data_IF_432916494757
#
_entry.id   IF_432916494757
#
_cell.length_a   1.000
_cell.length_b   1.000
_cell.length_c   1.000
_cell.angle_alpha   90.00
_cell.angle_beta   90.00
_cell.angle_gamma   90.00
#
_symmetry.space_group_name_H-M   'P 1'
#
loop_
_entity.id
_entity.type
_entity.pdbx_description
1 polymer ?
#
# COMPACT_ATOMS: atom_id res chain seq x y z
N UNK A 1 -15.54 21.89 -22.64
CA UNK A 1 -15.73 22.79 -21.84
C UNK A 1 -14.45 23.23 -21.53
N UNK A 2 -14.14 24.50 -21.48
CA UNK A 2 -12.25 24.58 -20.73
C UNK A 2 -12.74 24.70 -18.95
N UNK A 3 -11.65 24.31 -18.74
CA UNK A 3 -11.48 23.65 -17.21
C UNK A 3 -11.49 25.18 -16.49
N UNK A 4 -12.07 24.94 -15.58
CA UNK A 4 -11.93 26.18 -14.05
C UNK A 4 -11.16 25.97 -13.22
N UNK A 5 -10.07 25.09 -13.72
CA UNK A 5 -8.76 25.04 -12.90
C UNK A 5 -7.23 25.22 -13.95
N UNK A 6 -6.59 25.65 -13.71
CA UNK A 6 -5.73 26.16 -14.83
C UNK A 6 -4.34 25.97 -14.35
N UNK A 7 -4.02 25.30 -12.78
CA UNK A 7 -2.60 24.57 -12.28
C UNK A 7 -3.30 23.78 -11.45
N UNK A 8 -2.36 22.65 -11.10
CA UNK A 8 -2.64 21.73 -10.04
C UNK A 8 -1.13 21.33 -9.56
N UNK A 9 -1.09 20.86 -8.55
CA UNK A 9 0.13 19.98 -7.65
C UNK A 9 -0.05 19.14 -7.58
N UNK A 10 1.08 18.18 -7.71
CA UNK A 10 1.20 16.37 -7.41
C UNK A 10 1.77 16.31 -6.61
N UNK A 11 1.86 15.61 -5.55
CA UNK A 11 2.73 14.73 -4.99
C UNK A 11 2.90 12.92 -4.23
N UNK A 12 3.93 12.86 -3.72
CA UNK A 12 3.75 11.85 -3.14
C UNK A 12 4.34 11.51 -1.96
N UNK A 13 3.34 11.02 -0.61
CA UNK A 13 3.55 10.64 0.94
C UNK A 13 3.31 9.85 1.52
N UNK A 14 3.90 9.25 2.90
CA UNK A 14 4.54 8.32 3.69
C UNK A 14 5.46 7.31 3.20
N UNK A 15 4.78 6.00 3.11
CA UNK A 15 5.79 5.00 2.42
C UNK A 15 5.64 4.76 1.19
N UNK A 16 6.63 4.93 -0.11
CA UNK A 16 6.88 4.69 -1.12
C UNK A 16 6.25 3.22 -1.34
N UNK A 17 5.21 3.43 -2.99
CA UNK A 17 4.89 1.44 -3.21
C UNK A 17 5.04 1.71 -4.67
N UNK A 18 5.38 0.58 -5.43
CA UNK A 18 5.43 0.05 -6.46
C UNK A 18 3.84 0.87 -7.61
N UNK A 19 3.98 1.53 -8.23
CA UNK A 19 2.96 2.10 -9.06
C UNK A 19 2.93 4.01 -8.78
N UNK A 20 3.17 4.22 -8.07
CA UNK A 20 2.99 5.62 -7.85
C UNK A 20 3.57 6.70 -8.75
N UNK A 21 4.75 6.52 -9.27
CA UNK A 21 5.33 6.71 -10.56
C UNK A 21 4.46 6.67 -11.45
N UNK A 22 3.33 5.58 -12.01
CA UNK A 22 2.24 5.19 -12.99
C UNK A 22 1.59 6.58 -12.84
N UNK A 23 1.12 6.53 -11.56
CA UNK A 23 0.13 7.73 -10.90
C UNK A 23 0.37 9.40 -11.20
N UNK A 24 1.45 9.47 -11.22
CA UNK A 24 1.99 10.45 -10.75
C UNK A 24 2.07 10.81 -12.60
N UNK A 25 2.51 10.18 -13.60
CA UNK A 25 2.38 9.92 -14.98
C UNK A 25 1.13 10.23 -15.29
N UNK A 26 0.13 9.37 -15.05
CA UNK A 26 -1.40 9.87 -14.83
C UNK A 26 -1.73 11.38 -14.83
N UNK A 27 -1.79 11.61 -13.37
CA UNK A 27 -1.78 13.09 -13.39
C UNK A 27 -1.61 14.32 -14.14
N UNK A 28 0.26 13.76 -14.43
CA UNK A 28 0.69 15.01 -15.52
C UNK A 28 -0.08 15.02 -16.93
N UNK A 29 -0.32 13.90 -17.32
CA UNK A 29 -0.86 13.59 -18.93
C UNK A 29 -2.13 14.27 -18.76
N UNK A 30 -2.75 13.98 -17.41
CA UNK A 30 -4.02 14.01 -18.30
C UNK A 30 -4.83 15.60 -18.05
N UNK A 31 -4.05 16.26 -16.84
CA UNK A 31 -3.64 17.71 -16.32
C UNK A 31 -3.76 18.04 -17.88
N UNK A 32 -2.49 17.95 -18.87
CA UNK A 32 -1.83 18.81 -19.94
C UNK A 32 -3.18 17.85 -21.06
N UNK A 33 -3.52 17.23 -21.20
CA UNK A 33 -4.27 17.03 -21.82
C UNK A 33 -6.08 17.56 -21.49
N UNK A 34 -5.99 18.28 -20.62
CA UNK A 34 -7.28 19.28 -20.68
C UNK A 34 -6.70 20.17 -20.11
N UNK A 35 -5.48 20.91 -20.81
CA UNK A 35 -5.19 22.68 -20.72
C UNK A 35 -4.67 22.75 -19.44
N UNK A 36 -4.31 22.43 -17.99
CA UNK A 36 -4.13 22.30 -16.86
C UNK A 36 -1.98 21.94 -16.83
N UNK A 37 -2.11 22.73 -16.07
CA UNK A 37 -0.44 22.93 -15.89
C UNK A 37 -0.13 21.88 -14.38
N UNK A 38 0.54 21.32 -14.71
CA UNK A 38 1.39 20.45 -13.62
C UNK A 38 2.35 20.96 -12.84
N UNK A 39 2.24 20.89 -11.29
CA UNK A 39 4.10 21.28 -10.95
C UNK A 39 4.27 19.79 -9.75
N UNK A 40 5.21 18.91 -9.96
CA UNK A 40 5.46 18.29 -8.91
C UNK A 40 6.11 18.90 -7.94
N UNK A 41 5.64 18.37 -6.36
CA UNK A 41 6.02 19.01 -5.21
C UNK A 41 6.89 17.85 -4.82
N UNK A 42 8.32 17.67 -4.50
CA UNK A 42 9.03 16.74 -3.72
C UNK A 42 9.26 16.79 -2.47
N UNK A 43 8.88 15.53 -2.03
CA UNK A 43 9.36 14.83 -0.57
C UNK A 43 7.86 15.31 0.10
N UNK A 44 7.03 15.34 -0.59
CA UNK A 44 5.36 15.91 -0.03
C UNK A 44 5.19 17.03 0.81
N UNK A 45 4.76 16.78 1.73
CA UNK A 45 4.05 17.96 2.54
C UNK A 45 5.58 18.52 2.95
N UNK A 46 6.46 18.01 3.55
CA UNK A 46 7.92 18.89 3.31
C UNK A 46 8.56 19.74 2.14
N UNK A 47 8.23 19.32 1.18
CA UNK A 47 8.53 20.06 -0.03
C UNK A 47 7.25 21.24 -0.19
N UNK A 48 5.86 21.09 0.25
CA UNK A 48 5.40 22.11 0.07
C UNK A 48 5.54 23.35 0.97
N UNK A 49 5.73 22.96 2.22
CA UNK A 49 7.14 23.80 3.13
C UNK A 49 8.09 24.32 3.10
N UNK A 50 9.01 24.01 2.54
CA UNK A 50 10.23 24.40 1.98
C UNK A 50 10.32 24.56 0.36
N UNK A 51 8.89 24.78 -0.39
CA UNK A 51 8.68 25.00 -1.39
C UNK A 51 10.02 24.60 -2.86
N UNK A 52 9.90 23.02 -2.62
CA UNK A 52 10.31 22.35 -3.52
C UNK A 52 9.22 21.58 -4.29
N UNK A 53 9.73 22.65 -5.41
CA UNK A 53 8.56 21.72 -6.45
C UNK A 53 9.34 22.09 -7.88
N UNK A 54 8.97 21.33 -9.51
CA UNK A 54 9.37 21.23 -10.45
C UNK A 54 8.20 21.41 -11.72
N UNK A 55 8.08 22.23 -12.29
CA UNK A 55 7.15 21.84 -13.06
C UNK A 55 7.33 20.77 -14.51
N UNK A 56 6.05 20.11 -14.38
CA UNK A 56 6.40 18.51 -15.28
C UNK A 56 5.63 18.77 -16.33
N UNK A 57 6.05 18.49 -17.67
CA UNK A 57 5.48 17.93 -19.04
C UNK A 57 5.83 16.50 -19.22
N UNK A 58 4.95 16.44 -20.83
CA UNK A 58 5.08 15.13 -21.19
C UNK A 58 6.33 14.38 -21.17
N UNK A 59 6.97 15.23 -21.72
CA UNK A 59 8.50 14.26 -21.44
C UNK A 59 9.33 13.81 -19.80
N UNK A 60 9.13 14.49 -18.98
CA UNK A 60 9.53 14.69 -17.40
C UNK A 60 8.70 13.10 -17.15
N UNK A 61 7.77 12.90 -17.32
CA UNK A 61 7.14 11.42 -17.20
C UNK A 61 7.13 10.31 -17.88
N UNK A 62 8.32 10.50 -19.16
CA UNK A 62 8.42 9.50 -20.26
C UNK A 62 8.55 8.15 -19.16
N UNK A 63 8.28 7.47 -19.83
CA UNK A 63 9.06 5.45 -19.70
C UNK A 63 8.57 5.24 -17.92
N UNK A 64 8.07 6.79 -17.34
CA UNK A 64 7.79 6.41 -15.78
C UNK A 64 6.80 5.44 -15.28
N UNK A 65 5.90 5.23 -15.85
CA UNK A 65 5.05 4.04 -15.92
C UNK A 65 5.62 2.44 -15.37
N UNK A 66 6.82 2.29 -15.88
CA UNK A 66 7.57 0.92 -15.72
C UNK A 66 8.83 0.81 -14.52
N UNK A 67 8.68 2.04 -13.37
CA UNK A 67 9.61 2.66 -12.41
C UNK A 67 8.90 1.91 -11.37
N UNK A 68 10.00 0.96 -10.55
CA UNK A 68 9.64 1.82 -8.95
C UNK A 68 9.96 2.73 -8.29
N UNK A 69 9.70 2.75 -7.11
CA UNK A 69 9.67 4.16 -6.24
C UNK A 69 8.53 5.11 -6.75
N UNK A 70 9.18 6.16 -6.28
CA UNK A 70 8.48 8.00 -6.80
C UNK A 70 9.65 9.00 -7.05
N UNK A 71 9.32 9.20 -8.57
CA UNK A 71 10.18 10.55 -9.05
C UNK A 71 10.13 11.91 -7.84
N UNK A 72 9.12 11.79 -7.15
CA UNK A 72 8.69 12.98 -6.12
C UNK A 72 9.71 13.33 -4.73
N UNK A 73 9.89 11.85 -5.11
CA UNK A 73 10.61 11.60 -3.69
C UNK A 73 9.22 11.51 -2.36
N UNK A 74 9.73 10.82 -1.18
CA UNK A 74 8.39 10.83 -0.35
C UNK A 74 9.55 11.54 1.16
N UNK A 75 8.90 11.80 1.83
CA UNK A 75 9.62 12.04 3.12
C UNK A 75 8.51 12.37 4.10
N UNK A 76 8.23 12.36 5.47
CA UNK A 76 7.66 12.56 6.60
C UNK A 76 8.12 13.91 7.30
N UNK A 77 6.61 14.74 7.57
CA UNK A 77 7.20 16.14 7.67
C UNK A 77 6.72 16.54 9.21
N UNK A 78 7.27 16.36 10.00
CA UNK A 78 6.86 16.72 11.45
C UNK A 78 6.42 18.27 11.59
N UNK A 79 7.32 19.04 10.83
CA UNK A 79 6.81 20.51 11.14
C UNK A 79 5.06 20.06 10.62
N UNK A 80 4.66 19.71 9.32
CA UNK A 80 3.48 19.78 9.03
C UNK A 80 2.33 19.40 10.23
N UNK A 81 2.83 17.97 10.93
CA UNK A 81 1.80 18.16 12.07
C UNK A 81 1.11 19.46 12.83
N UNK A 82 1.98 20.39 12.62
CA UNK A 82 1.67 21.81 13.61
C UNK A 82 0.97 22.17 12.37
N UNK A 83 -0.01 23.03 13.15
CA UNK A 83 -0.59 24.34 12.78
C UNK A 83 0.27 25.40 11.76
N UNK A 84 1.67 25.81 12.29
CA UNK A 84 2.01 26.78 11.50
C UNK A 84 2.61 26.47 10.25
N UNK A 85 2.77 24.56 10.01
CA UNK A 85 3.23 23.81 9.29
C UNK A 85 2.31 24.10 8.30
N UNK A 86 1.24 24.10 8.66
CA UNK A 86 0.09 23.82 7.70
C UNK A 86 -0.06 25.02 6.58
N UNK A 87 0.15 25.72 7.82
CA UNK A 87 -0.27 27.62 7.17
C UNK A 87 0.64 27.48 6.16
N UNK A 88 2.38 27.58 6.66
CA UNK A 88 3.28 27.74 5.10
C UNK A 88 3.24 26.95 4.29
N UNK A 89 2.93 25.25 4.26
CA UNK A 89 2.30 24.48 3.11
C UNK A 89 1.36 25.34 2.43
N UNK A 90 0.23 25.70 2.76
CA UNK A 90 -1.34 26.26 1.82
C UNK A 90 -0.57 27.35 1.54
N UNK A 91 0.27 28.47 2.48
CA UNK A 91 0.63 29.74 1.78
C UNK A 91 1.59 29.08 0.47
N UNK A 92 2.41 28.31 0.65
CA UNK A 92 3.00 28.09 -0.98
C UNK A 92 2.09 27.65 -2.18
N UNK A 93 1.09 26.90 -1.71
CA UNK A 93 -0.16 26.62 -2.77
C UNK A 93 -0.13 27.59 -3.18
N UNK A 94 -0.63 28.46 -2.76
CA UNK A 94 -1.50 30.04 -3.10
C UNK A 94 -0.38 30.55 -3.76
N UNK A 95 1.01 30.57 -3.43
CA UNK A 95 1.97 31.82 -3.72
C UNK A 95 2.52 31.04 -4.93
N UNK A 96 1.89 29.34 -5.36
CA UNK A 96 2.25 29.28 -6.66
C UNK A 96 1.10 28.77 -7.59
N UNK A 97 0.01 29.52 -7.25
CA UNK A 97 -1.25 29.75 -7.75
C UNK A 97 -1.90 28.31 -8.26
N UNK A 98 -1.73 27.54 -6.94
CA UNK A 98 -2.46 25.84 -7.18
C UNK A 98 -3.68 25.97 -7.03
N UNK A 99 -4.63 25.78 -7.80
CA UNK A 99 -5.73 26.16 -7.76
C UNK A 99 -6.34 24.39 -7.54
N UNK A 100 -5.81 22.91 -7.18
CA UNK A 100 -5.65 21.87 -6.72
C UNK A 100 -4.36 21.06 -6.30
N UNK A 101 -4.77 20.58 -5.48
CA UNK A 101 -3.58 19.34 -5.48
C UNK A 101 -4.08 18.04 -5.26
N UNK A 102 -3.14 17.28 -6.11
CA UNK A 102 -3.46 15.77 -6.15
C UNK A 102 -2.45 15.27 -4.75
N UNK A 103 -2.82 14.73 -4.04
CA UNK A 103 -1.48 14.05 -2.74
C UNK A 103 -2.22 12.03 -2.88
N UNK A 104 -0.91 11.62 -3.15
CA UNK A 104 -0.39 10.36 -3.47
C UNK A 104 0.01 9.43 -2.25
N UNK A 105 -0.59 8.45 -2.02
CA UNK A 105 -0.28 8.13 -0.15
C UNK A 105 -1.59 7.28 0.45
N UNK A 106 -0.77 7.03 1.66
CA UNK A 106 -1.77 6.44 2.63
C UNK A 106 -2.42 7.43 3.27
N UNK A 107 -3.49 6.73 4.49
CA UNK A 107 -4.22 7.78 5.63
C UNK A 107 -3.12 8.84 6.02
N UNK A 108 -2.42 9.00 6.38
CA UNK A 108 -1.73 9.82 6.61
C UNK A 108 -1.46 10.95 6.04
N UNK A 109 -1.59 10.61 4.45
CA UNK A 109 -1.70 11.76 3.14
C UNK A 109 -2.85 12.32 3.25
N UNK A 110 -4.30 11.18 3.43
CA UNK A 110 -5.19 11.66 3.08
C UNK A 110 -5.56 13.21 4.54
N UNK A 111 -5.23 12.42 5.63
CA UNK A 111 -5.46 13.70 6.74
C UNK A 111 -4.84 14.98 6.56
N UNK A 112 -3.89 14.98 6.09
CA UNK A 112 -2.95 16.01 5.65
C UNK A 112 -3.53 16.56 4.63
N UNK A 113 -3.97 16.18 3.59
CA UNK A 113 -4.59 16.52 2.75
C UNK A 113 -6.31 17.21 2.92
N UNK A 114 -6.82 17.04 4.07
CA UNK A 114 -7.96 17.33 5.15
C UNK A 114 -7.07 18.74 5.43
N UNK A 115 -6.41 18.84 5.97
CA UNK A 115 -5.77 20.13 6.61
C UNK A 115 -5.61 21.28 5.45
N UNK A 116 -5.04 20.74 4.58
CA UNK A 116 -5.34 21.56 3.62
C UNK A 116 -6.42 22.11 2.90
N UNK A 117 -7.68 21.23 2.94
CA UNK A 117 -8.79 21.57 2.89
C UNK A 117 -9.21 22.56 3.53
N UNK A 118 -9.07 22.65 4.93
CA UNK A 118 -9.79 23.30 5.85
C UNK A 118 -9.04 24.55 5.70
N UNK A 119 -7.91 25.28 4.41
CA UNK A 119 -7.30 26.24 4.85
C UNK A 119 -7.67 26.85 2.90
N UNK A 120 -8.43 25.77 2.40
CA UNK A 120 -8.83 26.48 1.08
C UNK A 120 -8.46 26.00 0.07
N UNK A 121 -7.89 24.91 -0.02
CA UNK A 121 -6.89 24.33 -1.02
C UNK A 121 -7.72 23.30 -1.03
N UNK A 122 -7.87 23.23 -2.47
CA UNK A 122 -8.73 22.48 -3.36
C UNK A 122 -7.91 20.45 -3.92
N UNK A 123 -8.16 19.70 -3.18
CA UNK A 123 -7.83 18.32 -3.28
C UNK A 123 -8.06 17.53 -3.08
N UNK A 124 -7.28 16.28 -4.27
CA UNK A 124 -7.55 14.54 -3.88
C UNK A 124 -7.23 14.32 -3.62
N UNK A 125 -7.23 12.65 -2.59
CA UNK A 125 -6.00 11.90 -2.41
C UNK A 125 -6.06 10.25 -3.06
N UNK A 126 -4.93 10.07 -3.37
CA UNK A 126 -4.87 8.84 -4.95
C UNK A 126 -4.09 7.76 -3.45
N UNK A 127 -5.03 6.61 -3.19
CA UNK A 127 -4.21 5.51 -2.38
C UNK A 127 -3.53 4.74 -3.22
N UNK A 128 -1.88 5.03 -2.69
CA UNK A 128 -1.12 4.26 -2.99
C UNK A 128 -0.21 3.85 -1.32
N UNK A 129 -0.49 2.67 -1.15
CA UNK A 129 0.33 1.24 -0.36
C UNK A 129 0.18 0.08 -0.21
N UNK A 130 1.27 -0.48 -0.20
CA UNK A 130 1.31 -2.03 -0.13
C UNK A 130 0.12 -2.65 1.22
N UNK A 131 0.30 -2.12 1.54
CA UNK A 131 -0.55 -2.62 3.30
C UNK A 131 -1.86 -2.69 2.64
N UNK A 132 -2.62 -2.01 1.96
CA UNK A 132 -4.03 -2.43 1.30
C UNK A 132 -4.86 -1.95 2.27
N UNK A 133 -4.97 -1.21 3.60
CA UNK A 133 -5.06 -1.05 4.45
C UNK A 133 -6.39 0.65 4.73
N UNK A 134 -6.36 0.90 3.63
CA UNK A 134 -7.37 2.05 3.71
C UNK A 134 -8.54 1.92 2.65
N UNK A 135 -9.98 1.87 3.77
CA UNK A 135 -10.67 1.43 4.48
C UNK A 135 -11.74 1.58 3.29
N UNK A 136 -11.63 3.23 2.20
CA UNK A 136 -12.43 3.19 1.61
C UNK A 136 -12.31 2.87 0.35
N UNK A 137 -11.11 1.81 0.23
CA UNK A 137 -11.02 1.30 -1.30
C UNK A 137 -10.83 -0.20 -1.28
N UNK A 138 -10.96 -0.97 -1.92
CA UNK A 138 -10.88 -2.15 -2.05
C UNK A 138 -9.25 -2.52 -2.13
N UNK A 139 -9.13 -1.75 -3.50
CA UNK A 139 -7.51 -1.79 -3.68
C UNK A 139 -6.78 -0.95 -3.52
N UNK A 140 -5.09 -1.01 -2.88
CA UNK A 140 -4.78 0.35 -3.26
C UNK A 140 -3.09 0.16 -4.12
N UNK A 141 -2.83 1.03 -4.79
CA UNK A 141 -1.53 1.19 -5.82
C UNK A 141 -0.52 0.72 -4.83
N UNK A 142 0.55 -0.38 -5.15
CA UNK A 142 1.31 -0.91 -5.05
C UNK A 142 1.50 -2.60 -4.22
N UNK A 143 -0.38 -3.23 -4.04
CA UNK A 143 -0.23 -4.34 -2.97
C UNK A 143 -0.58 -5.65 -4.11
N UNK A 144 -0.70 -5.48 -5.03
CA UNK A 144 -0.35 -6.94 -5.71
C UNK A 144 1.45 -7.00 -6.14
N UNK A 145 1.99 -5.64 -6.61
CA UNK A 145 3.34 -5.83 -7.03
C UNK A 145 4.50 -6.35 -5.54
N UNK A 146 3.38 -5.98 -4.24
CA UNK A 146 4.18 -6.28 -3.05
C UNK A 146 3.88 -7.72 -2.58
N UNK A 147 2.86 -8.58 -2.69
CA UNK A 147 2.17 -9.66 -3.16
C UNK A 147 3.27 -10.46 -4.21
N UNK A 148 3.25 -10.21 -5.51
CA UNK A 148 3.88 -10.83 -6.65
C UNK A 148 5.57 -10.44 -5.61
N UNK A 149 6.11 -9.93 -5.46
CA UNK A 149 8.04 -9.40 -4.96
C UNK A 149 7.76 -10.68 -3.31
N UNK A 150 6.66 -11.00 -2.27
CA UNK A 150 6.87 -11.56 -1.43
C UNK A 150 6.21 -13.44 -1.73
N UNK A 151 5.81 -13.70 -2.72
CA UNK A 151 5.67 -15.13 -3.54
C UNK A 151 6.91 -15.55 -4.25
N UNK A 152 7.45 -14.58 -5.05
CA UNK A 152 9.06 -14.97 -5.68
C UNK A 152 10.15 -14.99 -5.06
N UNK A 153 10.03 -14.87 -3.83
CA UNK A 153 10.76 -14.77 -2.42
C UNK A 153 10.56 -16.12 -1.42
N UNK A 154 9.12 -16.51 -1.87
CA UNK A 154 9.04 -17.91 -0.76
C UNK A 154 9.31 -18.81 -1.70
N UNK A 155 8.97 -18.49 -2.82
CA UNK A 155 8.73 -19.81 -4.09
C UNK A 155 10.58 -20.52 -4.28
N UNK A 156 11.78 -19.21 -4.01
CA UNK A 156 12.46 -19.95 -4.05
C UNK A 156 13.16 -20.34 -2.58
N UNK A 157 12.82 -20.03 -1.56
CA UNK A 157 12.68 -20.95 0.00
C UNK A 157 11.98 -21.73 0.08
N UNK A 158 11.21 -22.12 -0.80
CA UNK A 158 10.68 -23.38 -0.50
C UNK A 158 11.05 -24.48 -1.44
N UNK A 159 11.85 -23.60 -2.33
CA UNK A 159 12.60 -25.29 -3.21
C UNK A 159 13.86 -25.68 -2.15
N UNK A 160 14.51 -24.65 -1.41
CA UNK A 160 15.58 -25.14 -0.07
C UNK A 160 14.84 -25.54 0.97
N UNK A 161 13.90 -25.43 1.41
CA UNK A 161 12.93 -25.84 2.66
C UNK A 161 12.75 -27.38 2.03
N UNK A 162 12.52 -27.74 1.06
CA UNK A 162 11.99 -28.68 0.62
C UNK A 162 12.88 -29.78 0.92
N UNK A 163 14.40 -29.06 0.18
CA UNK A 163 15.35 -30.24 -0.10
C UNK A 163 16.04 -30.68 1.27
N UNK A 164 15.92 -29.86 2.25
CA UNK A 164 16.28 -29.86 3.92
C UNK A 164 15.10 -30.28 4.66
N UNK A 165 14.01 -30.35 4.27
CA UNK A 165 12.67 -31.19 5.71
C UNK A 165 12.62 -29.82 6.89
N UNK A 166 12.19 -28.83 6.18
CA UNK A 166 12.54 -27.68 7.28
C UNK A 166 11.17 -26.83 7.37
N UNK A 167 10.86 -26.27 8.80
CA UNK A 167 9.70 -25.38 8.72
C UNK A 167 11.05 -24.25 8.13
N UNK A 168 10.00 -23.16 7.45
CA UNK A 168 10.24 -21.53 6.88
C UNK A 168 9.21 -21.10 7.50
N UNK A 169 9.70 -19.78 8.18
CA UNK A 169 8.85 -18.78 9.12
C UNK A 169 9.01 -17.67 8.16
N UNK A 170 8.37 -17.08 7.47
CA UNK A 170 8.79 -15.91 6.44
C UNK A 170 7.44 -14.50 7.18
N UNK A 171 8.24 -13.32 7.62
CA UNK A 171 8.04 -12.06 8.12
C UNK A 171 7.69 -11.33 6.80
N UNK A 172 6.72 -10.87 6.72
CA UNK A 172 5.94 -9.79 5.60
C UNK A 172 5.07 -8.80 5.83
N UNK A 173 5.54 -7.77 5.00
CA UNK A 173 4.95 -6.45 5.77
C UNK A 173 3.49 -6.31 5.72
N UNK A 174 2.84 -5.23 6.03
CA UNK A 174 1.77 -4.82 5.96
C UNK A 174 1.52 -3.72 6.96
N UNK A 175 2.17 -3.58 8.12
CA UNK A 175 2.56 -2.10 8.84
C UNK A 175 0.98 -3.10 10.16
N UNK A 176 0.01 -2.58 10.67
CA UNK A 176 -1.25 -2.89 11.41
C UNK A 176 -2.06 -4.20 10.33
N UNK A 177 -2.11 -3.71 9.27
CA UNK A 177 -2.97 -5.05 8.45
C UNK A 177 -2.57 -6.05 8.35
N UNK A 178 -3.60 -7.59 8.05
CA UNK A 178 -2.84 -8.69 7.75
C UNK A 178 -3.15 -9.01 6.33
N UNK A 179 -3.22 -7.84 5.64
CA UNK A 179 -4.34 -8.27 3.87
C UNK A 179 -3.27 -8.67 3.43
N UNK A 180 -1.63 -8.88 3.48
CA UNK A 180 -1.01 -8.83 2.21
C UNK A 180 0.16 -10.40 3.01
N UNK A 181 -0.31 -10.72 4.11
CA UNK A 181 0.22 -11.73 4.72
C UNK A 181 -1.07 -13.03 4.39
N UNK A 182 -2.58 -12.57 4.15
CA UNK A 182 -3.49 -13.21 3.97
C UNK A 182 -3.00 -13.90 2.60
N UNK A 183 -3.26 -12.72 1.46
CA UNK A 183 -2.86 -12.73 0.48
C UNK A 183 -2.01 -13.78 0.15
N UNK A 184 -0.68 -13.59 -0.10
CA UNK A 184 0.57 -13.82 0.10
C UNK A 184 0.17 -15.84 0.43
N UNK A 185 -0.41 -15.94 1.49
CA UNK A 185 -0.24 -16.86 2.69
C UNK A 185 -1.60 -18.00 1.53
N UNK A 186 -2.31 -17.60 1.29
CA UNK A 186 -3.54 -18.35 0.35
C UNK A 186 -2.40 -18.66 -1.33
N UNK A 187 -2.10 -17.83 -1.63
CA UNK A 187 -1.36 -18.16 -2.59
C UNK A 187 -0.21 -18.69 -2.89
N UNK A 188 0.75 -18.54 -1.67
CA UNK A 188 2.04 -19.59 -1.63
C UNK A 188 1.60 -20.93 -0.84
N UNK A 189 -0.10 -21.35 -0.29
CA UNK A 189 -0.55 -22.53 -0.17
C UNK A 189 0.20 -22.44 0.91
N UNK A 190 0.77 -21.92 2.31
CA UNK A 190 1.49 -21.79 3.23
C UNK A 190 0.36 -22.51 4.32
N UNK A 191 1.41 -23.28 5.46
CA UNK A 191 0.85 -24.06 6.67
C UNK A 191 -0.05 -23.61 7.58
N UNK A 192 0.48 -22.54 7.58
CA UNK A 192 0.05 -20.89 8.76
C UNK A 192 -0.27 -19.95 8.11
N UNK A 193 -0.99 -19.03 8.60
CA UNK A 193 -1.07 -17.50 8.60
C UNK A 193 -1.38 -17.09 9.71
N UNK A 194 -0.95 -15.75 10.40
CA UNK A 194 -0.65 -15.21 11.50
C UNK A 194 -1.00 -13.22 11.18
N UNK A 195 -2.05 -12.99 11.45
CA UNK A 195 -2.44 -12.00 11.02
C UNK A 195 -2.86 -11.11 12.55
N UNK A 196 -2.91 -9.46 12.19
CA UNK A 196 -3.07 -9.36 13.45
C UNK A 196 -4.28 -9.09 13.95
N UNK A 197 -5.45 -8.63 12.93
CA UNK A 197 -6.78 -8.65 13.07
C UNK A 197 -7.41 -9.89 14.23
N UNK A 198 -6.98 -11.43 14.08
CA UNK A 198 -7.34 -12.51 14.58
C UNK A 198 -6.61 -12.47 15.97
N UNK A 199 -6.79 -12.94 16.95
CA UNK A 199 -6.04 -13.37 18.53
C UNK A 199 -5.32 -14.51 18.30
N UNK A 200 -4.39 -14.73 18.00
CA UNK A 200 -3.62 -15.86 17.82
C UNK A 200 -3.44 -16.79 18.61
N UNK A 201 -4.22 -18.14 18.73
CA UNK A 201 -3.38 -19.36 19.82
C UNK A 201 -2.33 -20.15 19.08
N UNK A 202 -1.16 -19.99 19.78
CA UNK A 202 -0.22 -20.65 18.96
C UNK A 202 -0.56 -21.98 18.89
N UNK A 203 -1.02 -22.79 19.54
CA UNK A 203 -0.98 -24.20 19.73
C UNK A 203 -2.17 -24.41 18.59
N UNK A 204 -2.96 -24.30 18.63
CA UNK A 204 -3.95 -24.25 17.63
C UNK A 204 -4.21 -23.59 16.70
N UNK A 205 -3.32 -22.67 15.89
CA UNK A 205 -3.10 -22.20 14.95
C UNK A 205 -2.07 -22.43 14.56
N UNK A 206 -0.94 -22.81 14.87
CA UNK A 206 0.49 -23.09 14.46
C UNK A 206 0.79 -24.26 14.55
N UNK A 207 0.98 -24.65 15.47
CA UNK A 207 1.30 -25.94 16.38
C UNK A 207 0.52 -27.61 15.22
N UNK A 208 -0.66 -27.42 16.25
CA UNK A 208 -1.65 -28.53 15.72
C UNK A 208 -1.53 -28.66 14.37
N UNK A 209 -1.84 -27.67 13.38
CA UNK A 209 -1.76 -27.35 11.86
C UNK A 209 -0.36 -28.24 11.26
N UNK A 210 0.83 -27.66 11.99
CA UNK A 210 2.19 -28.71 11.55
C UNK A 210 2.30 -29.52 11.84
N UNK A 211 1.71 -30.03 13.27
CA UNK A 211 1.44 -32.00 13.74
C UNK A 211 0.73 -32.61 12.86
N UNK A 212 -0.25 -32.24 12.54
CA UNK A 212 -1.52 -32.68 11.36
C UNK A 212 -0.93 -33.14 9.93
N UNK A 213 0.06 -32.12 9.66
CA UNK A 213 0.46 -31.95 8.09
C UNK A 213 1.57 -33.04 8.33
N UNK A 214 2.57 -33.20 9.39
CA UNK A 214 3.23 -34.51 9.52
C UNK A 214 2.74 -35.35 9.25
N UNK A 215 1.66 -35.84 10.13
CA UNK A 215 1.23 -37.33 10.30
C UNK A 215 0.61 -37.09 8.85
N UNK A 216 0.01 -36.37 8.60
CA UNK A 216 -0.40 -36.61 6.53
C UNK A 216 0.97 -37.03 6.00
N UNK A 217 2.46 -37.31 6.21
CA UNK A 217 3.37 -37.53 5.37
C UNK A 217 4.10 -36.16 4.67
N UNK A 218 3.39 -34.83 4.97
CA UNK A 218 4.44 -33.43 4.97
C UNK A 218 5.94 -32.90 5.62
N UNK A 219 7.17 -33.24 4.92
CA UNK A 219 8.14 -32.97 5.66
C UNK A 219 8.71 -31.31 5.63
N UNK A 220 8.15 -30.35 5.07
CA UNK A 220 8.22 -29.41 5.16
C UNK A 220 7.26 -28.27 5.30
N UNK A 221 7.37 -27.14 5.96
CA UNK A 221 6.54 -26.01 6.15
C UNK A 221 6.93 -24.75 6.22
N UNK A 222 5.24 -24.15 5.88
CA UNK A 222 5.98 -22.63 5.21
C UNK A 222 4.71 -21.91 6.52
N UNK A 223 5.24 -21.26 6.87
CA UNK A 223 4.91 -19.94 8.02
C UNK A 223 4.91 -18.85 7.62
N UNK A 224 3.83 -18.20 7.33
CA UNK A 224 3.94 -16.27 6.93
C UNK A 224 3.03 -16.07 8.27
N UNK A 225 3.99 -14.50 8.63
CA UNK A 225 3.50 -13.72 9.55
C UNK A 225 3.37 -12.24 9.34
N UNK A 226 2.13 -11.80 9.22
CA UNK A 226 2.48 -10.17 9.04
C UNK A 226 3.14 -9.49 10.29
N UNK A 227 4.16 -8.61 10.38
CA UNK A 227 4.80 -7.45 10.72
C UNK A 227 4.16 -7.57 11.89
N UNK A 228 2.99 -6.92 11.93
CA UNK A 228 2.01 -6.21 13.37
C UNK A 228 1.77 -7.32 14.44
N UNK A 229 1.70 -9.02 14.15
CA UNK A 229 1.57 -9.90 14.85
C UNK A 229 2.50 -9.89 16.42
N UNK A 230 3.51 -10.39 15.95
CA UNK A 230 4.73 -10.47 16.62
C UNK A 230 5.94 -10.82 15.67
N UNK A 231 7.34 -10.75 16.09
CA UNK A 231 8.36 -11.51 15.42
C UNK A 231 8.48 -12.77 14.77
N UNK A 232 8.47 -12.68 13.64
CA UNK A 232 9.35 -14.20 12.99
C UNK A 232 9.65 -15.25 13.87
N UNK A 233 10.92 -14.14 14.67
CA UNK A 233 12.34 -15.42 15.25
C UNK A 233 11.30 -15.61 16.39
N UNK A 234 10.74 -15.23 17.11
CA UNK A 234 9.49 -15.45 18.46
C UNK A 234 8.13 -16.80 18.08
N UNK A 235 8.28 -16.43 16.34
CA UNK A 235 7.14 -18.05 16.09
C UNK A 235 8.41 -18.86 15.97
N UNK A 236 9.74 -18.52 15.40
CA UNK A 236 10.43 -20.05 14.81
C UNK A 236 11.14 -20.58 16.04
N UNK A 237 11.09 -19.79 17.43
CA UNK A 237 11.58 -20.39 18.38
C UNK A 237 10.72 -21.29 19.25
N UNK A 238 9.38 -20.87 19.28
CA UNK A 238 8.24 -21.43 19.60
C UNK A 238 7.54 -22.62 19.27
N UNK A 239 7.77 -22.79 17.73
CA UNK A 239 7.65 -23.85 16.85
C UNK A 239 9.03 -25.13 17.10
N UNK A 240 10.57 -24.97 16.81
CA UNK A 240 11.34 -25.53 17.40
C UNK A 240 11.09 -26.35 18.75
N UNK A 241 10.90 -25.24 19.85
CA UNK A 241 10.87 -26.09 21.21
C UNK A 241 9.65 -27.21 21.36
N UNK A 242 8.33 -26.62 20.42
CA UNK A 242 7.13 -27.72 20.31
C UNK A 242 7.32 -28.93 19.60
N UNK A 243 8.33 -28.37 18.37
CA UNK A 243 8.09 -29.59 17.52
C UNK A 243 9.51 -30.31 17.38
N UNK A 244 10.07 -30.11 17.86
CA UNK A 244 11.98 -30.14 17.21
C UNK A 244 12.26 -30.23 15.72
N UNK A 245 11.20 -29.00 14.64
CA UNK A 245 11.93 -28.98 13.39
C UNK A 245 12.94 -27.79 13.48
N UNK A 246 13.67 -28.21 12.39
CA UNK A 246 14.89 -27.30 12.26
C UNK A 246 14.01 -26.17 11.45
N UNK A 247 13.87 -24.71 12.16
CA UNK A 247 13.30 -23.67 11.70
C UNK A 247 13.92 -22.46 11.22
N UNK A 248 13.82 -22.42 10.39
CA UNK A 248 14.46 -20.97 9.66
C UNK A 248 13.77 -19.83 9.49
N UNK A 249 14.03 -18.36 9.58
CA UNK A 249 13.30 -16.99 9.62
C UNK A 249 13.96 -16.65 8.61
N UNK A 250 12.77 -15.76 7.48
CA UNK A 250 13.25 -15.12 6.37
C UNK A 250 12.26 -13.58 7.10
N UNK A 251 12.75 -12.33 7.04
CA UNK A 251 11.97 -11.25 6.91
C UNK A 251 11.92 -10.27 5.72
N UNK A 252 11.20 -10.24 4.92
CA UNK A 252 11.66 -10.13 3.70
C UNK A 252 11.65 -8.44 3.76
N UNK A 253 10.89 -7.64 4.49
CA UNK A 253 10.87 -6.26 4.88
C UNK A 253 11.14 -5.67 3.05
N UNK A 254 11.92 -4.29 3.96
CA UNK A 254 11.62 -3.27 2.59
C UNK A 254 11.80 -3.77 1.28
N UNK A 255 12.51 -5.38 0.74
CA UNK A 255 12.45 -5.54 -1.00
C UNK A 255 10.59 -5.23 -1.23
N UNK A 256 9.69 -5.87 -0.53
CA UNK A 256 8.07 -5.67 -0.78
C UNK A 256 7.79 -4.66 -1.29
N UNK A 257 8.46 -3.16 -1.00
CA UNK A 257 8.61 -1.76 -1.94
C UNK A 257 8.94 -1.23 -2.69
N UNK A 258 10.15 -2.18 -3.31
CA UNK A 258 10.53 -2.33 -4.54
C UNK A 258 10.05 -2.73 -5.83
N UNK A 259 10.93 -2.54 -6.72
CA UNK A 259 10.48 -3.38 -8.38
C UNK A 259 9.58 -2.45 -9.51
N UNK A 260 10.03 -2.84 -10.33
CA UNK A 260 8.30 -2.86 -11.14
C UNK A 260 7.43 -3.04 -11.14
N UNK A 261 6.00 -2.31 -11.50
CA UNK A 261 4.92 -2.48 -10.92
C UNK A 261 4.18 -3.10 -11.64
N UNK A 262 3.39 -4.51 -11.14
CA UNK A 262 2.54 -5.08 -11.73
C UNK A 262 1.78 -4.19 -12.76
N UNK A 263 0.98 -5.52 -14.28
CA UNK A 263 -0.06 -4.97 -14.72
C UNK A 263 -0.85 -3.84 -14.16
N UNK A 264 -1.32 -4.59 -12.94
CA UNK A 264 -2.59 -4.49 -12.00
C UNK A 264 -2.36 -3.05 -11.59
N UNK A 265 -1.19 -2.89 -11.11
CA UNK A 265 -1.24 -1.51 -10.29
C UNK A 265 -0.60 -0.14 -11.16
N UNK A 266 -0.17 -0.43 -12.42
CA UNK A 266 -0.36 0.10 -13.70
C UNK A 266 -1.52 0.58 -14.24
N UNK A 267 -2.34 -0.48 -14.26
CA UNK A 267 -4.03 0.69 -14.55
C UNK A 267 -4.62 0.78 -13.21
N UNK A 268 -4.74 0.28 -12.15
CA UNK A 268 -5.52 0.93 -11.44
C UNK A 268 -4.66 2.44 -10.99
N UNK A 269 -3.05 2.82 -10.90
CA UNK A 269 -2.71 3.72 -10.90
C UNK A 269 -3.11 4.54 -11.90
N UNK A 270 -3.21 4.44 -12.66
CA UNK A 270 -3.61 5.66 -14.67
C UNK A 270 -5.08 5.52 -14.40
N UNK A 271 -5.91 4.49 -13.64
CA UNK A 271 -7.00 5.33 -13.94
C UNK A 271 -7.61 6.52 -12.61
N UNK A 272 -7.06 5.91 -11.43
CA UNK A 272 -7.01 6.60 -10.20
C UNK A 272 -6.62 8.10 -10.47
N UNK A 273 -5.01 8.11 -11.05
CA UNK A 273 -4.69 9.52 -11.40
C UNK A 273 -5.32 10.20 -12.25
N UNK A 274 -5.91 9.92 -13.48
CA UNK A 274 -6.97 10.13 -14.53
C UNK A 274 -8.29 10.94 -13.73
N UNK A 275 -8.87 9.95 -12.66
CA UNK A 275 -10.26 10.45 -11.95
C UNK A 275 -9.71 11.60 -11.00
N UNK A 276 -8.48 11.60 -10.63
CA UNK A 276 -8.03 12.22 -9.71
C UNK A 276 -8.36 13.87 -10.65
N UNK A 277 -7.59 13.91 -11.49
CA UNK A 277 -7.57 15.14 -12.25
C UNK A 277 -9.15 16.12 -12.53
N UNK A 278 -9.50 14.74 -13.25
CA UNK A 278 -11.21 14.83 -13.40
C UNK A 278 -12.22 15.69 -12.37
N UNK A 279 -11.82 15.13 -11.45
CA UNK A 279 -12.81 15.54 -10.04
C UNK A 279 -12.12 16.85 -9.74
N UNK A 280 -11.01 17.39 -9.89
CA UNK A 280 -10.46 18.86 -9.82
C UNK A 280 -10.89 19.89 -10.77
N UNK A 281 -10.52 19.12 -12.05
CA UNK A 281 -11.34 19.62 -13.35
C UNK A 281 -12.86 20.28 -13.55
N UNK A 282 -13.57 19.23 -12.36
CA UNK A 282 -14.92 19.01 -12.58
C UNK A 282 -15.40 20.47 -11.15
N UNK A 283 -14.17 21.03 -10.70
CA UNK A 283 -14.44 21.67 -9.20
C UNK A 283 -15.12 20.82 -8.29
N UNK A 284 -14.67 19.14 -8.24
CA UNK A 284 -14.70 18.62 -6.79
C UNK A 284 -13.84 18.81 -6.04
N UNK A 285 -13.42 18.83 -4.70
CA UNK A 285 -12.55 19.30 -3.70
C UNK A 285 -12.67 18.27 -2.91
N UNK A 286 -11.37 17.83 -1.64
CA UNK A 286 -12.01 17.08 -0.47
C UNK A 286 -11.86 15.43 -0.75
N UNK A 287 -11.90 14.99 -1.74
CA UNK A 287 -12.18 13.63 -2.53
C UNK A 287 -10.97 12.83 -2.61
N UNK A 288 -11.20 11.50 -1.85
CA UNK A 288 -10.25 10.05 -2.23
C UNK A 288 -10.80 9.41 -3.45
N UNK A 289 -10.02 9.06 -4.30
CA UNK A 289 -10.64 8.10 -5.68
C UNK A 289 -9.59 6.90 -5.04
N UNK A 290 -11.37 6.13 -5.39
CA UNK A 290 -10.96 4.72 -4.84
C UNK A 290 -11.35 3.63 -5.83
N UNK A 291 -11.23 2.25 -5.51
CA UNK A 291 -11.96 1.29 -6.08
C UNK A 291 -12.90 0.31 -5.41
N UNK A 292 -13.64 0.02 -6.18
CA UNK A 292 -14.62 -0.60 -5.50
C UNK A 292 -15.34 -1.75 -6.57
N UNK A 293 -14.49 -3.26 -6.38
CA UNK A 293 -14.31 -3.96 -7.29
C UNK A 293 -13.88 -3.61 -8.58
N UNK A 294 -14.63 -3.40 -9.48
CA UNK A 294 -13.85 -3.71 -10.43
C UNK A 294 -13.76 -1.66 -11.08
N UNK A 295 -15.04 -0.85 -10.27
CA UNK A 295 -15.29 0.31 -10.57
C UNK A 295 -14.26 1.38 -9.46
N UNK A 296 -14.45 2.40 -10.30
CA UNK A 296 -13.70 3.99 -9.69
C UNK A 296 -14.76 4.61 -9.61
N UNK A 297 -14.43 4.98 -8.01
CA UNK A 297 -15.80 5.96 -7.36
C UNK A 297 -14.81 6.72 -6.45
N UNK A 298 -15.71 8.10 -6.01
CA UNK A 298 -14.88 8.98 -5.02
C UNK A 298 -15.76 9.41 -3.73
N UNK A 299 -15.15 8.98 -2.51
CA UNK A 299 -15.27 9.68 -1.56
C UNK A 299 -15.24 10.85 -0.80
N UNK A 300 -15.75 11.47 0.28
CA UNK A 300 -15.23 12.71 0.82
C UNK A 300 -13.63 12.18 1.81
N UNK A 301 -13.18 13.10 1.93
CA UNK A 301 -11.62 12.75 2.79
C UNK A 301 -12.40 12.35 4.17
N UNK A 302 -13.30 13.19 4.94
CA UNK A 302 -13.65 13.49 5.75
C UNK A 302 -14.19 11.82 6.29
N UNK A 303 -15.38 11.49 5.70
CA UNK A 303 -15.84 9.95 5.62
C UNK A 303 -14.80 8.68 5.28
N UNK A 304 -14.02 8.85 4.45
CA UNK A 304 -12.93 8.07 3.96
C UNK A 304 -12.58 7.48 5.05
N UNK A 305 -11.99 8.74 5.49
CA UNK A 305 -11.43 8.53 7.24
C UNK A 305 -11.96 7.67 8.30
N UNK A 306 -13.31 7.87 8.30
CA UNK A 306 -14.10 7.33 9.58
C UNK A 306 -14.41 6.01 9.23
N UNK A 307 -14.07 4.98 8.25
CA UNK A 307 -14.22 3.77 7.55
C UNK A 307 -13.52 3.16 8.29
N UNK A 308 -13.92 1.81 8.04
CA UNK A 308 -12.69 0.32 8.79
C UNK A 308 -12.39 -0.20 7.40
N UNK A 309 -11.24 -0.94 7.96
CA UNK A 309 -11.50 -2.05 6.93
C UNK A 309 -11.02 -3.59 7.69
N UNK A 310 -12.03 -4.37 7.73
CA UNK A 310 -11.83 -5.33 8.06
C UNK A 310 -10.99 -6.35 7.05
N UNK A 311 -9.96 -7.39 7.47
CA UNK A 311 -9.66 -8.20 7.22
C UNK A 311 -10.97 -9.30 6.34
N UNK A 312 -10.51 -9.74 4.89
CA UNK A 312 -11.89 -10.46 4.13
C UNK A 312 -11.39 -12.07 4.55
N UNK A 313 -13.20 -11.76 5.33
CA UNK A 313 -13.12 -13.08 5.99
C UNK A 313 -13.48 -14.23 5.29
N UNK A 314 -14.32 -13.89 4.15
CA UNK A 314 -13.86 -15.18 2.96
C UNK A 314 -12.59 -15.93 2.57
N UNK A 315 -12.16 -15.09 2.19
CA UNK A 315 -10.28 -15.19 1.93
C UNK A 315 -9.39 -16.13 3.25
N UNK A 316 -9.79 -15.40 4.25
CA UNK A 316 -9.62 -16.22 5.43
C UNK A 316 -10.05 -17.22 6.02
N UNK A 317 -11.48 -17.42 5.40
CA UNK A 317 -12.08 -18.86 5.93
C UNK A 317 -11.61 -19.90 4.45
N UNK A 318 -11.43 -19.55 3.77
CA UNK A 318 -11.22 -20.15 2.57
C UNK A 318 -9.38 -20.29 3.11
N UNK A 319 -8.18 -19.86 3.26
CA UNK A 319 -7.11 -19.85 3.98
C UNK A 319 -7.10 -21.28 5.09
N UNK A 320 -8.18 -20.88 6.13
CA UNK A 320 -8.17 -21.82 6.87
C UNK A 320 -8.78 -23.30 6.35
N UNK A 321 -9.49 -23.06 5.69
CA UNK A 321 -9.92 -24.89 4.83
C UNK A 321 -8.87 -25.24 4.67
N UNK A 322 -8.33 -24.92 4.05
CA UNK A 322 -6.99 -25.09 2.78
C UNK A 322 -5.28 -25.94 3.93
N UNK A 323 -5.83 -25.10 5.15
CA UNK A 323 -4.65 -24.91 6.09
C UNK A 323 -4.84 -26.95 6.95
N UNK A 324 -6.19 -26.86 6.93
CA UNK A 324 -6.71 -27.41 8.04
C UNK A 324 -7.20 -27.18 9.09
N UNK A 325 -6.90 -25.66 9.27
CA UNK A 325 -6.93 -25.53 10.94
C UNK A 325 -8.73 -25.24 10.87
N UNK A 326 -8.67 -25.58 12.00
CA UNK A 326 -10.31 -26.05 12.67
C UNK A 326 -11.39 -26.95 12.14
N UNK A 327 -11.04 -27.88 10.90
CA UNK A 327 -11.84 -29.21 10.51
C UNK A 327 -12.18 -29.64 11.77
N UNK A 328 -12.84 -29.97 12.68
CA UNK A 328 -13.09 -30.81 14.38
C UNK A 328 -13.58 -32.28 13.04
#
# INVERSE_FOLDING_TARGET
MASAVRRIGVFTSGGDAPGMNAAIRSVVRTSLHMGIECIGIRRGYHGLISGDFTPLNFESVSGLSRRGGTMLYSARSEEFRGEAGQEKAAATCKLLGLEGLVGIGGDGTFRGLLELSRRGISVVGVPGTIDNDIACSTYTIGFDTACNTALDSIDKLRDTMQSHERCSVVEVMGHRAGHLALYVGVACGATCVLVPEQKVDFERDVIEPIRRARLGGRTHFMVIVAEGVTSAYDVAKQITEATSLDTRVTVLGHVQRGGAPSVRDRVAATYMGYEAVRLLAAGKTNRVVCVQGETYVDYDITEALKMKKDLNEQTYTVMRALTGVGAE
#
